data_IF_841204096207
#
_entry.id   IF_841204096207
#
_cell.length_a   1.000
_cell.length_b   1.000
_cell.length_c   1.000
_cell.angle_alpha   90.00
_cell.angle_beta   90.00
_cell.angle_gamma   90.00
#
_symmetry.space_group_name_H-M   'P 1'
#
loop_
_entity.id
_entity.type
_entity.pdbx_description
1 polymer ?
#
# COMPACT_ATOMS: atom_id res chain seq x y z
N UNK A 1 11.20 -10.19 -8.76
CA UNK A 1 10.37 -9.83 -8.46
C UNK A 1 9.80 -9.62 -7.19
N UNK A 2 10.13 -8.77 -5.83
CA UNK A 2 9.84 -9.15 -4.46
C UNK A 2 8.57 -9.39 -3.96
N UNK A 3 8.31 -10.44 -3.36
CA UNK A 3 6.97 -11.20 -3.02
C UNK A 3 6.58 -10.39 -1.47
N UNK A 4 5.03 -10.10 -1.27
CA UNK A 4 4.61 -9.62 0.20
C UNK A 4 5.09 -10.75 1.15
N UNK A 5 5.25 -12.31 0.98
CA UNK A 5 5.85 -12.92 2.05
C UNK A 5 7.26 -12.95 2.56
N UNK A 6 7.89 -12.26 1.78
CA UNK A 6 9.34 -11.59 1.63
C UNK A 6 9.68 -10.65 2.73
N UNK A 7 8.36 -9.84 2.79
CA UNK A 7 8.68 -8.69 3.75
C UNK A 7 8.81 -9.31 4.89
N UNK A 8 9.52 -8.32 6.15
CA UNK A 8 9.20 -8.44 7.02
C UNK A 8 8.10 -7.61 8.05
N UNK A 9 7.91 -8.08 9.28
CA UNK A 9 6.43 -7.53 9.54
C UNK A 9 6.64 -5.91 9.70
N UNK A 10 7.01 -5.77 9.90
CA UNK A 10 7.59 -4.00 10.19
C UNK A 10 7.34 -3.16 8.74
N UNK A 11 8.02 -4.01 7.89
CA UNK A 11 8.00 -3.32 6.38
C UNK A 11 6.12 -3.59 6.09
N UNK A 12 5.42 -4.98 6.45
CA UNK A 12 4.08 -5.05 6.01
C UNK A 12 3.34 -4.07 6.55
N UNK A 13 3.32 -3.62 7.95
CA UNK A 13 2.86 -2.79 8.81
C UNK A 13 2.92 -1.32 8.41
N UNK A 14 4.29 -1.38 7.83
CA UNK A 14 4.33 0.44 7.50
C UNK A 14 3.41 0.54 5.98
N UNK A 15 3.55 -0.18 5.27
CA UNK A 15 2.51 -0.57 3.75
C UNK A 15 1.33 -0.12 4.29
N UNK A 16 0.76 -1.17 5.49
CA UNK A 16 -0.82 -0.57 5.57
C UNK A 16 -1.17 0.40 6.31
N UNK A 17 -0.77 0.89 7.26
CA UNK A 17 -0.61 2.15 8.09
C UNK A 17 -0.41 3.38 7.18
N UNK A 18 -0.01 3.41 6.24
CA UNK A 18 0.67 4.47 5.12
C UNK A 18 -0.40 4.44 4.04
N UNK A 19 -1.08 3.37 3.30
CA UNK A 19 -1.93 3.37 2.41
C UNK A 19 -3.26 3.67 3.10
N UNK A 20 -3.53 3.06 4.49
CA UNK A 20 -4.83 3.27 5.09
C UNK A 20 -4.81 4.62 5.58
N UNK A 21 -4.10 5.43 5.78
CA UNK A 21 -3.88 6.94 6.48
C UNK A 21 -4.42 7.63 5.43
N UNK A 22 -3.74 7.56 4.05
CA UNK A 22 -3.58 8.70 2.71
C UNK A 22 -5.21 7.93 1.85
N UNK A 23 -5.13 7.00 2.41
CA UNK A 23 -6.88 6.56 1.48
C UNK A 23 -8.07 7.00 2.48
N UNK A 24 -7.64 6.92 3.62
CA UNK A 24 -8.77 7.97 4.55
C UNK A 24 -8.96 9.46 4.30
N UNK A 25 -7.91 9.99 4.66
CA UNK A 25 -7.50 11.69 4.21
C UNK A 25 -8.07 12.09 3.16
N UNK A 26 -8.00 10.90 2.09
CA UNK A 26 -8.73 11.05 0.22
C UNK A 26 -10.31 10.84 0.62
N UNK A 27 -10.78 9.90 1.39
CA UNK A 27 -12.02 10.04 1.53
C UNK A 27 -13.22 10.89 2.35
N UNK A 28 -12.11 11.78 3.67
CA UNK A 28 -12.04 12.50 4.63
C UNK A 28 -12.58 14.04 3.78
N UNK A 29 -11.89 14.08 2.89
CA UNK A 29 -11.66 15.22 1.68
C UNK A 29 -13.00 15.29 0.88
N UNK A 30 -13.49 14.42 0.46
CA UNK A 30 -14.83 13.87 -0.12
C UNK A 30 -14.05 12.94 -1.68
N UNK A 31 -13.51 12.15 -1.10
CA UNK A 31 -12.74 11.54 -2.60
C UNK A 31 -13.78 10.44 -3.11
N UNK A 32 -13.33 9.76 -4.32
CA UNK A 32 -14.01 8.22 -4.53
C UNK A 32 -13.30 6.86 -4.20
N UNK A 33 -13.61 6.06 -4.00
CA UNK A 33 -13.10 5.18 -3.46
C UNK A 33 -11.74 4.79 -4.11
N UNK A 34 -12.09 5.20 -5.60
CA UNK A 34 -10.92 5.21 -6.65
C UNK A 34 -9.66 5.89 -6.43
N UNK A 35 -9.95 7.17 -5.86
CA UNK A 35 -8.81 8.44 -5.63
C UNK A 35 -8.35 7.71 -4.69
N UNK A 36 -8.94 7.62 -3.72
CA UNK A 36 -8.76 6.91 -2.18
C UNK A 36 -7.79 5.69 -2.15
N UNK A 37 -8.36 5.01 -3.02
CA UNK A 37 -7.15 3.44 -3.43
C UNK A 37 -5.31 4.14 -4.20
N UNK A 38 -6.03 5.14 -5.08
CA UNK A 38 -4.55 5.18 -5.91
C UNK A 38 -3.34 5.69 -5.05
N UNK A 39 -4.12 7.18 -4.38
CA UNK A 39 -3.08 7.78 -3.29
C UNK A 39 -2.93 7.00 -2.40
N UNK A 40 -3.75 5.76 -1.67
CA UNK A 40 -3.33 5.04 -0.47
C UNK A 40 -1.74 4.36 -1.17
N UNK A 41 -1.74 3.59 -2.61
CA UNK A 41 -1.46 3.28 -3.29
C UNK A 41 0.12 4.04 -3.50
N UNK A 42 -0.02 4.82 -3.89
CA UNK A 42 1.34 5.88 -4.13
C UNK A 42 1.63 5.98 -3.16
N UNK A 43 1.27 6.61 -1.41
CA UNK A 43 2.10 6.87 -0.87
C UNK A 43 2.43 5.79 0.12
N UNK A 44 1.79 4.47 -0.26
CA UNK A 44 2.72 3.22 0.66
C UNK A 44 3.91 2.87 -0.57
N UNK A 45 3.37 2.95 -1.87
CA UNK A 45 4.88 2.57 -2.99
C UNK A 45 5.74 3.59 -2.93
N UNK A 46 5.68 4.72 -2.29
CA UNK A 46 6.87 5.74 -2.30
C UNK A 46 7.65 4.86 -1.54
N UNK A 47 7.22 4.78 0.09
CA UNK A 47 7.63 4.09 0.94
C UNK A 47 8.70 2.65 1.17
N UNK A 48 8.12 2.07 0.59
CA UNK A 48 8.48 0.72 -0.26
C UNK A 48 9.39 0.75 -0.83
N UNK A 49 9.59 1.31 -2.23
CA UNK A 49 10.71 1.50 -2.79
C UNK A 49 11.64 1.89 -2.35
N UNK A 50 11.47 3.49 -1.07
CA UNK A 50 12.94 4.09 -0.74
C UNK A 50 13.52 2.86 0.51
N UNK A 51 12.61 1.89 0.78
CA UNK A 51 13.41 0.68 2.37
C UNK A 51 13.52 -0.30 1.28
N UNK A 52 13.03 -0.59 0.45
CA UNK A 52 14.10 -2.09 0.06
C UNK A 52 14.88 -2.16 -1.26
N UNK A 53 14.83 -0.61 -1.72
CA UNK A 53 15.73 -0.12 -3.31
C UNK A 53 14.81 -0.97 -4.33
N UNK A 54 13.39 -0.88 -5.03
CA UNK A 54 12.60 -1.60 -5.75
C UNK A 54 12.26 -0.42 -6.70
N UNK A 55 11.77 -0.27 -7.51
CA UNK A 55 11.21 0.56 -8.68
C UNK A 55 9.91 0.96 -8.29
N UNK A 56 9.24 2.09 -8.61
CA UNK A 56 8.24 2.40 -8.60
C UNK A 56 6.96 1.73 -9.06
N UNK A 57 7.49 1.17 -10.27
CA UNK A 57 6.23 0.03 -10.81
C UNK A 57 5.50 -1.30 -9.88
N UNK A 58 7.26 -2.04 -9.17
CA UNK A 58 7.00 -2.85 -8.81
C UNK A 58 6.60 -2.48 -7.27
N UNK A 59 6.99 -1.28 -6.36
CA UNK A 59 6.39 -1.16 -5.65
C UNK A 59 5.00 -1.05 -5.40
N UNK A 60 4.24 -0.89 -6.16
CA UNK A 60 2.83 -0.16 -6.10
C UNK A 60 2.24 -1.75 -6.68
N UNK A 61 2.84 -2.54 -7.48
CA UNK A 61 2.26 -3.69 -7.48
C UNK A 61 2.38 -4.71 -5.83
N UNK A 62 3.72 -4.43 -5.61
CA UNK A 62 3.76 -5.29 -3.81
C UNK A 62 2.58 -4.80 -3.08
N UNK A 63 2.43 -3.20 -3.15
CA UNK A 63 1.27 -2.67 -2.43
C UNK A 63 0.13 -3.02 -2.53
N UNK A 64 -0.58 -3.35 -3.62
CA UNK A 64 -1.76 -3.92 -4.38
C UNK A 64 -2.30 -5.17 -3.38
N UNK A 65 -0.95 -5.78 -3.39
CA UNK A 65 -1.03 -7.52 -3.23
C UNK A 65 -1.43 -7.64 -1.99
N UNK A 66 -1.00 -6.84 -0.87
CA UNK A 66 -0.67 -6.43 0.25
C UNK A 66 -2.12 -6.08 0.58
N UNK A 67 -2.47 -4.95 0.37
CA UNK A 67 -3.74 -4.55 0.74
C UNK A 67 -4.91 -5.65 0.20
N UNK A 68 -4.99 -6.04 -0.73
CA UNK A 68 -5.81 -7.11 -1.39
C UNK A 68 -5.84 -8.71 -0.28
N UNK A 69 -4.68 -9.02 -0.15
CA UNK A 69 -4.73 -10.02 0.55
C UNK A 69 -5.47 -9.98 2.15
N UNK A 70 -5.27 -8.73 2.80
CA UNK A 70 -6.12 -8.18 3.91
C UNK A 70 -7.63 -7.94 3.75
N UNK A 71 -7.52 -7.60 2.56
CA UNK A 71 -9.27 -7.33 2.01
C UNK A 71 -9.54 -8.98 1.80
N UNK A 72 -9.47 -10.20 1.59
CA UNK A 72 -9.71 -11.24 1.33
C UNK A 72 -9.46 -12.15 2.58
N UNK A 73 -8.95 -11.76 3.76
CA UNK A 73 -8.55 -12.49 4.62
C UNK A 73 -9.99 -11.41 5.73
N UNK A 74 -10.32 -10.85 5.75
CA UNK A 74 -11.39 -9.87 6.32
C UNK A 74 -13.06 -10.26 6.20
N UNK A 75 -13.43 -11.41 4.99
CA UNK A 75 -14.22 -12.06 4.75
C UNK A 75 -14.58 -13.39 5.25
#
# INVERSE_FOLDING_TARGET
MTAPETLDRITLDLIRDTYMEAAEETLQRGGSKLTAHKEGTVAAAMYVAAAIGIEDEDAKRLVVQVVRSDAEMAL
#
